data_IF_487446417317
#
_entry.id   IF_487446417317
#
_cell.length_a   1.000
_cell.length_b   1.000
_cell.length_c   1.000
_cell.angle_alpha   90.00
_cell.angle_beta   90.00
_cell.angle_gamma   90.00
#
_symmetry.space_group_name_H-M   'P 1'
#
loop_
_entity.id
_entity.type
_entity.pdbx_description
1 polymer ?
#
# COMPACT_ATOMS: atom_id res chain seq x y z
N UNK A 1 15.17 -0.82 22.62
CA UNK A 1 14.97 -0.54 21.10
C UNK A 1 13.64 0.03 20.35
N UNK A 2 12.97 1.38 20.95
CA UNK A 2 11.68 1.76 20.32
C UNK A 2 11.75 1.46 18.68
N UNK A 3 11.12 0.13 18.08
CA UNK A 3 10.95 -0.11 16.78
C UNK A 3 10.56 0.85 16.22
N UNK A 4 10.53 1.50 15.37
CA UNK A 4 10.00 2.85 15.07
C UNK A 4 9.07 1.77 14.03
N UNK A 5 7.83 2.22 13.76
CA UNK A 5 6.65 1.82 12.53
C UNK A 5 7.04 2.45 11.07
N UNK A 6 7.23 1.37 10.42
CA UNK A 6 8.17 1.67 8.98
C UNK A 6 7.36 2.23 8.34
N UNK A 7 7.55 3.57 7.64
CA UNK A 7 6.84 4.35 6.70
C UNK A 7 7.09 4.30 5.30
N UNK A 8 5.68 3.98 4.40
CA UNK A 8 6.35 3.95 3.17
C UNK A 8 7.45 4.91 2.45
N UNK A 9 8.21 5.01 1.05
CA UNK A 9 9.13 5.71 0.48
C UNK A 9 7.84 6.82 0.05
N UNK A 10 8.92 7.93 0.02
CA UNK A 10 8.18 9.33 -0.63
C UNK A 10 7.72 8.98 -2.35
N UNK A 11 7.06 8.98 -2.56
CA UNK A 11 6.94 8.80 -4.45
C UNK A 11 7.55 10.31 -5.00
N UNK A 12 8.64 9.73 -5.83
CA UNK A 12 8.87 10.64 -6.87
C UNK A 12 7.69 11.07 -8.18
N UNK A 13 7.66 12.44 -8.12
CA UNK A 13 7.32 12.68 -9.15
C UNK A 13 6.95 12.10 -10.63
N UNK A 14 8.14 11.82 -10.79
CA UNK A 14 8.81 11.19 -12.24
C UNK A 14 8.17 9.79 -12.73
N UNK A 15 8.11 9.13 -11.39
CA UNK A 15 7.68 7.58 -11.01
C UNK A 15 6.23 7.69 -11.63
N UNK A 16 5.32 8.50 -10.85
CA UNK A 16 4.09 8.91 -10.93
C UNK A 16 3.77 9.17 -12.50
N UNK A 17 4.12 10.07 -13.05
CA UNK A 17 3.81 10.39 -14.33
C UNK A 17 4.36 9.56 -15.49
N UNK A 18 5.14 8.79 -15.10
CA UNK A 18 5.77 7.61 -16.05
C UNK A 18 6.78 8.12 -17.09
N UNK A 19 7.11 9.24 -16.40
CA UNK A 19 8.75 9.82 -16.67
C UNK A 19 10.29 9.46 -16.64
N UNK A 20 9.93 8.69 -15.23
CA UNK A 20 11.20 8.21 -14.65
C UNK A 20 12.13 7.60 -15.25
N UNK A 21 13.28 8.39 -15.22
CA UNK A 21 14.06 7.33 -16.22
C UNK A 21 14.63 6.18 -14.99
N UNK A 22 15.27 4.65 -15.73
CA UNK A 22 15.22 3.82 -15.38
C UNK A 22 16.04 3.61 -13.64
N UNK A 23 17.21 4.60 -13.52
CA UNK A 23 18.08 4.79 -12.89
C UNK A 23 17.12 5.30 -11.62
N UNK A 24 16.60 6.25 -11.80
CA UNK A 24 15.50 7.08 -10.95
C UNK A 24 14.42 5.77 -10.42
N UNK A 25 13.84 5.36 -10.83
CA UNK A 25 13.22 3.83 -10.58
C UNK A 25 13.90 2.88 -9.83
N UNK A 26 14.60 2.75 -10.34
CA UNK A 26 15.50 1.57 -9.59
C UNK A 26 16.01 2.34 -8.29
N UNK A 27 16.60 3.13 -8.36
CA UNK A 27 16.89 4.15 -6.59
C UNK A 27 15.64 4.35 -5.82
N UNK A 28 14.51 4.48 -6.09
CA UNK A 28 13.38 4.89 -5.55
C UNK A 28 12.79 3.14 -5.23
N UNK A 29 12.94 2.14 -5.94
CA UNK A 29 12.75 0.67 -5.70
C UNK A 29 13.67 0.18 -4.61
N UNK A 30 15.18 0.48 -4.62
CA UNK A 30 15.46 0.30 -3.04
C UNK A 30 15.30 0.63 -1.90
N UNK A 31 14.93 2.19 -1.89
CA UNK A 31 14.30 2.41 -0.90
C UNK A 31 12.77 1.55 -0.25
N UNK A 32 12.25 1.16 -1.70
CA UNK A 32 10.64 0.71 -1.31
C UNK A 32 11.12 -1.05 -0.66
N UNK A 33 12.32 -1.73 -1.25
CA UNK A 33 12.71 -2.61 -0.72
C UNK A 33 13.32 -2.88 1.02
N UNK A 34 14.10 -1.54 0.80
CA UNK A 34 14.36 -1.58 2.54
C UNK A 34 13.42 -1.02 3.00
N UNK A 35 12.15 -0.90 2.46
CA UNK A 35 10.97 -0.19 3.73
C UNK A 35 10.36 -1.88 3.87
N UNK A 36 10.11 -2.82 2.67
CA UNK A 36 9.64 -3.88 2.88
C UNK A 36 10.20 -4.76 3.66
N UNK A 37 11.61 -4.80 3.72
CA UNK A 37 12.09 -5.47 4.46
C UNK A 37 11.66 -5.16 6.21
N UNK A 38 11.81 -4.11 6.26
CA UNK A 38 11.32 -3.39 8.02
C UNK A 38 9.78 -3.58 8.29
N UNK A 39 9.26 -3.48 7.42
CA UNK A 39 7.66 -3.78 7.56
C UNK A 39 7.65 -4.89 7.55
N UNK A 40 7.99 -6.38 7.15
CA UNK A 40 8.04 -7.71 7.07
C UNK A 40 8.55 -7.97 8.93
N UNK A 41 9.91 -7.01 9.40
CA UNK A 41 10.19 -7.38 10.75
C UNK A 41 9.41 -7.13 11.47
N UNK A 42 8.50 -5.89 11.19
CA UNK A 42 7.88 -5.41 12.18
C UNK A 42 6.11 -5.99 12.65
N UNK A 43 5.80 -6.71 11.45
CA UNK A 43 4.65 -7.33 10.96
C UNK A 43 4.82 -8.89 11.57
N UNK A 44 5.90 -9.07 12.15
CA UNK A 44 6.58 -10.51 12.90
C UNK A 44 6.66 -10.22 13.88
N UNK A 45 7.13 -9.12 14.76
CA UNK A 45 7.35 -8.80 16.00
C UNK A 45 5.70 -8.07 16.81
N UNK A 46 5.42 -9.32 17.18
CA UNK A 46 3.99 -8.90 18.39
C UNK A 46 4.18 -7.60 19.26
N UNK A 47 5.72 -7.24 19.82
CA UNK A 47 5.56 -6.28 20.63
C UNK A 47 5.88 -4.80 19.91
N UNK A 48 6.34 -4.63 18.56
CA UNK A 48 5.93 -3.70 17.44
C UNK A 48 5.54 -3.45 17.37
N UNK A 49 4.41 -4.35 17.00
CA UNK A 49 3.04 -4.10 15.88
C UNK A 49 1.87 -4.72 17.18
N UNK A 50 2.16 -3.86 18.14
CA UNK A 50 0.95 -3.96 19.22
C UNK A 50 0.07 -3.46 19.13
N UNK A 51 -0.40 -2.16 18.31
CA UNK A 51 -1.78 -1.54 17.76
C UNK A 51 -2.21 -2.52 16.53
N UNK A 52 -1.57 -3.70 16.10
CA UNK A 52 -2.62 -4.43 15.10
C UNK A 52 -2.90 -5.42 15.66
N UNK A 53 -3.97 -6.16 15.44
CA UNK A 53 -4.61 -7.64 15.99
C UNK A 53 -3.98 -8.75 14.81
N UNK A 54 -3.67 -10.02 15.56
CA UNK A 54 -3.32 -11.28 15.00
C UNK A 54 -3.51 -10.72 13.03
N UNK A 55 -5.24 -11.16 13.67
CA UNK A 55 -5.84 -11.43 12.05
C UNK A 55 -5.34 -10.31 10.69
N UNK A 56 -5.00 -8.87 10.95
CA UNK A 56 -4.53 -7.99 10.47
C UNK A 56 -3.11 -8.56 10.13
N UNK A 57 -2.26 -8.84 11.24
CA UNK A 57 -0.96 -9.04 10.99
C UNK A 57 -0.97 -10.14 9.74
N UNK A 58 -1.72 -11.20 9.71
CA UNK A 58 -1.50 -11.83 8.47
C UNK A 58 -2.15 -11.46 7.66
N UNK A 59 -3.06 -11.00 7.37
CA UNK A 59 -3.10 -10.04 5.92
C UNK A 59 -2.05 -9.45 5.54
N UNK A 60 -1.42 -8.25 6.44
CA UNK A 60 -0.11 -7.77 5.86
C UNK A 60 1.01 -8.95 5.76
N UNK A 61 1.30 -9.70 6.19
CA UNK A 61 2.17 -10.75 6.00
C UNK A 61 2.22 -11.37 4.58
N UNK A 62 0.94 -11.85 3.93
CA UNK A 62 -0.10 -11.93 2.75
C UNK A 62 0.58 -11.35 1.92
N UNK A 63 0.16 -9.83 1.85
CA UNK A 63 0.37 -8.80 1.18
C UNK A 63 1.46 -8.51 1.02
N UNK A 64 2.92 -8.63 1.98
CA UNK A 64 4.67 -8.16 1.73
C UNK A 64 4.77 -9.89 1.32
N UNK A 65 4.60 -10.70 0.84
CA UNK A 65 5.18 -12.01 0.52
C UNK A 65 5.95 -12.25 1.31
N UNK A 66 5.68 -12.48 3.14
CA UNK A 66 6.55 -13.24 3.20
C UNK A 66 5.82 -14.60 3.92
N UNK A 67 5.06 -14.96 3.43
CA UNK A 67 3.85 -16.38 4.26
C UNK A 67 2.59 -14.98 4.93
N UNK A 68 1.94 -16.22 5.62
CA UNK A 68 0.96 -15.78 6.26
C UNK A 68 -0.37 -16.18 5.22
N UNK A 69 -1.24 -16.92 5.77
CA UNK A 69 -2.78 -17.17 5.05
C UNK A 69 -3.38 -16.19 6.05
N UNK A 70 -4.37 -14.74 4.95
CA UNK A 70 -5.20 -14.31 5.68
C UNK A 70 -6.01 -14.71 6.46
N UNK A 71 -5.91 -15.03 7.74
CA UNK A 71 -7.16 -15.69 8.66
C UNK A 71 -8.33 -15.07 8.92
N UNK A 72 -8.21 -13.92 8.28
CA UNK A 72 -9.91 -13.32 8.23
C UNK A 72 -10.22 -13.97 6.75
N UNK A 73 -11.13 -14.28 6.68
CA UNK A 73 -12.37 -14.91 5.49
C UNK A 73 -12.87 -13.92 4.58
N UNK A 74 -12.25 -13.88 3.55
CA UNK A 74 -12.57 -12.59 2.98
C UNK A 74 -12.71 -12.69 1.58
N UNK A 75 -14.24 -12.16 1.36
CA UNK A 75 -14.17 -11.84 -0.79
C UNK A 75 -13.37 -11.04 -1.74
N UNK A 76 -12.18 -10.73 -0.83
CA UNK A 76 -11.06 -9.66 -1.63
C UNK A 76 -10.27 -10.51 -1.06
N UNK A 77 -9.03 -10.61 -2.74
CA UNK A 77 -8.42 -11.32 -2.70
C UNK A 77 -7.06 -10.46 -1.67
N UNK A 78 -6.32 -10.82 -1.27
CA UNK A 78 -4.82 -10.19 -0.53
C UNK A 78 -4.00 -10.56 -1.53
N UNK A 79 -3.58 -9.21 -2.26
CA UNK A 79 -2.15 -9.54 -3.52
C UNK A 79 -1.35 -9.30 -2.81
N UNK A 80 0.08 -10.42 -3.24
CA UNK A 80 1.02 -10.13 -2.71
C UNK A 80 2.10 -9.51 -3.58
N UNK A 81 2.79 -9.03 -2.74
CA UNK A 81 4.27 -7.45 -3.36
C UNK A 81 4.52 -7.75 -4.94
N UNK A 82 4.62 -7.01 -5.74
CA UNK A 82 5.40 -7.54 -6.78
C UNK A 82 6.47 -7.97 -7.01
N UNK A 83 6.98 -8.87 -7.89
CA UNK A 83 7.79 -9.81 -7.85
C UNK A 83 9.13 -8.82 -8.34
N UNK A 84 10.65 -9.38 -7.94
CA UNK A 84 12.16 -9.05 -8.38
C UNK A 84 12.20 -9.52 -10.14
N UNK A 85 12.77 -8.73 -10.16
CA UNK A 85 13.51 -8.92 -11.87
C UNK A 85 12.33 -8.27 -13.04
N UNK A 86 11.44 -7.78 -12.54
CA UNK A 86 10.89 -7.01 -13.65
C UNK A 86 11.61 -6.04 -13.48
N UNK A 87 11.54 -5.52 -15.11
CA UNK A 87 11.61 -3.78 -15.62
C UNK A 87 11.87 -2.67 -14.52
N UNK A 88 12.26 -2.07 -14.08
CA UNK A 88 12.51 -0.81 -12.41
C UNK A 88 11.38 0.38 -13.33
N UNK A 89 10.80 0.49 -14.24
CA UNK A 89 9.82 1.67 -14.51
C UNK A 89 8.61 0.59 -14.17
N UNK A 90 8.27 -0.83 -14.57
CA UNK A 90 7.40 -1.21 -14.80
C UNK A 90 6.82 -1.99 -13.06
N UNK A 91 8.44 -2.55 -12.76
CA UNK A 91 8.17 -3.01 -11.24
C UNK A 91 7.75 -1.42 -10.36
N UNK A 92 8.36 -0.81 -10.24
CA UNK A 92 8.16 0.83 -9.84
C UNK A 92 6.65 1.33 -9.42
N UNK A 93 5.95 1.18 -11.33
CA UNK A 93 4.48 0.93 -11.12
C UNK A 93 3.44 0.27 -10.32
N UNK A 94 4.36 -1.19 -10.85
CA UNK A 94 3.23 -2.35 -10.00
C UNK A 94 3.22 -1.86 -8.45
N UNK A 95 4.42 -1.77 -7.87
CA UNK A 95 4.25 -1.15 -6.22
C UNK A 95 2.92 0.08 -5.91
N UNK A 96 3.24 0.74 -6.78
CA UNK A 96 2.04 1.84 -6.48
C UNK A 96 0.58 1.37 -7.06
N UNK A 97 0.51 0.54 -7.54
CA UNK A 97 -0.88 0.18 -8.02
C UNK A 97 -1.18 -1.29 -7.12
N UNK A 98 -0.09 -2.31 -6.60
CA UNK A 98 -0.33 -2.62 -5.13
C UNK A 98 -0.51 -1.79 -3.77
N UNK A 99 -0.19 -1.01 -3.77
CA UNK A 99 -0.30 -0.44 -2.52
C UNK A 99 -1.62 0.48 -2.56
N UNK A 100 -1.97 1.03 -3.55
CA UNK A 100 -3.55 1.48 -4.00
C UNK A 100 -4.10 0.03 -3.71
N UNK A 101 -4.20 -1.12 -4.34
CA UNK A 101 -5.16 -2.00 -3.82
C UNK A 101 -4.81 -2.78 -2.06
N UNK A 102 -3.61 -2.50 -1.90
CA UNK A 102 -3.81 -2.99 -0.25
C UNK A 102 -5.03 -1.56 0.84
N UNK A 103 -4.73 -0.46 0.11
CA UNK A 103 -5.32 0.86 0.86
C UNK A 103 -6.58 0.32 0.98
N UNK A 104 -7.17 0.45 -0.61
CA UNK A 104 -8.80 -0.30 -1.12
C UNK A 104 -9.26 -1.28 0.03
N UNK A 105 -8.41 -2.45 -0.10
CA UNK A 105 -9.27 -3.54 0.66
C UNK A 105 -9.38 -3.37 2.74
N UNK A 106 -7.59 -2.46 2.61
CA UNK A 106 -8.28 -1.96 4.58
C UNK A 106 -9.39 -1.05 4.57
N UNK A 107 -9.43 -0.21 3.86
CA UNK A 107 -10.80 0.68 3.42
C UNK A 107 -12.10 0.24 3.79
N UNK A 108 -12.44 -1.39 2.97
CA UNK A 108 -13.46 -1.91 2.85
C UNK A 108 -13.88 -3.07 3.59
N UNK A 109 -12.42 -4.10 3.93
CA UNK A 109 -12.72 -5.02 4.49
C UNK A 109 -13.60 -5.41 5.75
N UNK A 110 -13.24 -4.35 6.88
CA UNK A 110 -13.84 -4.44 8.17
C UNK A 110 -15.42 -3.91 8.22
N UNK A 111 -15.68 -3.60 6.92
CA UNK A 111 -17.29 -3.46 6.94
C UNK A 111 -17.74 -4.90 6.85
N UNK A 112 -17.26 -5.64 5.50
CA UNK A 112 -17.51 -6.90 5.06
C UNK A 112 -17.40 -8.42 6.17
N UNK A 113 -16.13 -8.34 6.94
CA UNK A 113 -15.58 -9.40 7.74
C UNK A 113 -16.58 -9.22 9.09
N UNK A 114 -16.52 -7.91 9.55
CA UNK A 114 -16.98 -7.91 11.01
C UNK A 114 -16.36 -8.54 12.34
N UNK A 115 -15.92 -7.66 12.95
CA UNK A 115 -15.20 -7.95 14.42
C UNK A 115 -14.41 -8.29 14.21
N UNK A 116 -13.29 -8.71 13.45
CA UNK A 116 -12.08 -9.48 13.28
C UNK A 116 -11.25 -8.48 13.11
N UNK A 117 -11.54 -7.46 12.26
CA UNK A 117 -10.93 -6.30 12.19
C UNK A 117 -11.71 -4.90 12.43
N UNK A 118 -10.41 -3.84 12.92
CA UNK A 118 -11.60 -2.95 13.28
C UNK A 118 -10.93 -1.26 12.06
N UNK A 119 -12.11 -0.86 12.06
CA UNK A 119 -11.50 0.70 10.83
C UNK A 119 -10.42 1.21 11.77
N UNK A 120 -10.24 1.37 12.97
CA UNK A 120 -9.12 1.67 13.34
C UNK A 120 -7.66 1.55 13.27
N UNK A 121 -7.17 0.16 13.61
CA UNK A 121 -6.45 -0.50 13.25
C UNK A 121 -5.93 -0.34 11.61
N UNK A 122 -6.70 -0.54 10.65
CA UNK A 122 -6.79 -0.64 9.36
C UNK A 122 -6.01 1.12 9.21
N UNK A 123 -6.48 2.19 9.40
CA UNK A 123 -6.97 3.56 9.23
C UNK A 123 -5.16 3.63 9.74
N UNK A 124 -4.71 3.23 11.08
CA UNK A 124 -3.00 3.04 11.87
C UNK A 124 -2.24 2.49 10.65
N UNK A 125 -2.76 1.22 10.21
CA UNK A 125 -1.82 0.80 8.80
C UNK A 125 -1.66 1.57 7.19
N UNK A 126 -2.53 1.94 7.00
CA UNK A 126 -2.83 3.24 6.05
C UNK A 126 -1.79 4.42 6.28
N UNK A 127 -1.82 5.14 7.56
CA UNK A 127 -1.14 6.23 7.92
C UNK A 127 -0.12 6.08 8.31
N UNK A 128 0.68 5.00 8.91
CA UNK A 128 1.69 4.68 9.55
C UNK A 128 2.76 3.91 8.91
N UNK A 129 2.02 3.01 8.13
CA UNK A 129 2.51 1.85 7.23
C UNK A 129 2.92 2.03 5.78
N UNK A 130 1.59 2.32 5.24
CA UNK A 130 1.90 2.38 3.53
C UNK A 130 1.50 4.06 3.36
N UNK A 131 1.88 5.05 4.14
CA UNK A 131 1.49 6.29 3.71
C UNK A 131 2.97 7.41 4.11
N UNK A 132 4.06 7.68 3.41
CA UNK A 132 5.35 8.16 3.75
C UNK A 132 5.47 9.10 5.13
N UNK A 133 6.22 8.87 5.52
CA UNK A 133 6.60 9.93 6.91
C UNK A 133 6.25 11.86 6.64
N UNK A 134 5.86 12.38 6.93
CA UNK A 134 5.90 13.60 6.69
C UNK A 134 4.27 14.38 5.70
N UNK A 135 3.59 13.03 5.12
CA UNK A 135 2.32 13.57 4.79
C UNK A 135 1.34 13.30 5.86
N UNK A 136 1.73 12.98 6.81
CA UNK A 136 0.65 13.28 7.71
C UNK A 136 -0.25 14.53 8.15
N UNK A 137 -1.38 14.62 8.10
CA UNK A 137 -2.06 15.93 8.03
C UNK A 137 -2.38 16.46 6.73
N UNK A 138 -1.45 16.02 5.97
CA UNK A 138 -1.52 16.15 4.68
C UNK A 138 -2.76 16.08 3.91
N UNK A 139 -3.78 16.75 3.17
CA UNK A 139 -5.06 15.84 2.08
C UNK A 139 -4.58 15.37 1.04
N UNK A 140 -4.29 14.17 0.77
CA UNK A 140 -3.21 13.37 -0.49
C UNK A 140 -4.20 12.52 -0.66
N UNK A 141 -3.94 11.95 -2.37
CA UNK A 141 -4.98 10.84 -2.49
C UNK A 141 -4.26 10.09 -2.28
N UNK A 142 -5.13 8.60 -1.17
CA UNK A 142 -4.51 7.85 -0.95
C UNK A 142 -3.74 6.49 -1.85
N UNK A 143 -4.40 6.59 -3.25
CA UNK A 143 -4.10 5.70 -4.23
C UNK A 143 -2.09 6.51 -4.95
N UNK A 144 -2.28 7.94 -5.49
CA UNK A 144 -0.88 7.69 -5.75
C UNK A 144 0.19 9.01 -5.52
N UNK A 145 -0.80 9.08 -3.68
CA UNK A 145 -0.03 10.25 -2.89
C UNK A 145 0.47 11.48 -3.40
N UNK A 146 -0.43 12.03 -4.03
CA UNK A 146 -0.37 13.43 -4.82
C UNK A 146 -1.41 14.05 -3.41
N UNK A 147 -0.82 15.48 -3.69
CA UNK A 147 -1.85 16.60 -2.60
C UNK A 147 -2.98 16.40 -3.61
N UNK A 148 -4.10 16.66 -2.56
CA UNK A 148 -5.59 17.01 -3.10
C UNK A 148 -5.46 18.68 -2.71
N UNK A 149 -6.30 19.42 -3.68
CA UNK A 149 -6.86 20.16 -3.59
C UNK A 149 -8.07 20.25 -2.49
N UNK A 150 -7.71 21.62 -1.82
CA UNK A 150 -8.64 22.26 -0.41
C UNK A 150 -9.86 21.91 -0.88
N UNK A 151 -10.33 22.25 -1.97
CA UNK A 151 -12.03 21.90 -2.86
C UNK A 151 -12.36 20.30 -2.67
N UNK A 152 -13.39 20.36 -1.68
CA UNK A 152 -13.66 19.24 -1.40
C UNK A 152 -14.37 18.33 -3.04
N UNK A 153 -14.70 19.11 -4.15
CA UNK A 153 -15.29 18.71 -5.27
C UNK A 153 -13.90 18.50 -6.52
N UNK A 154 -12.68 19.16 -5.99
CA UNK A 154 -11.47 19.28 -6.78
C UNK A 154 -10.73 18.17 -6.26
N UNK A 155 -10.88 17.65 -5.25
CA UNK A 155 -10.44 16.49 -4.68
C UNK A 155 -10.94 15.23 -5.13
N UNK A 156 -12.38 15.46 -5.09
CA UNK A 156 -13.65 14.06 -5.96
C UNK A 156 -13.02 13.99 -6.81
N UNK A 157 -13.22 15.47 -8.26
CA UNK A 157 -12.56 15.38 -9.19
C UNK A 157 -10.83 14.60 -9.52
N UNK A 158 -10.38 14.43 -9.03
CA UNK A 158 -8.88 14.03 -8.48
C UNK A 158 -8.81 12.37 -8.45
N UNK A 159 -9.54 11.73 -8.31
CA UNK A 159 -10.13 10.32 -8.45
C UNK A 159 -10.74 9.93 -9.50
N UNK A 160 -11.18 10.74 -10.23
CA UNK A 160 -11.45 10.47 -11.67
C UNK A 160 -10.53 10.95 -12.96
N UNK A 161 -9.03 11.18 -12.39
CA UNK A 161 -8.24 11.14 -13.20
C UNK A 161 -6.79 10.88 -12.38
N UNK A 162 -6.91 10.19 -11.49
CA UNK A 162 -5.57 9.43 -10.60
C UNK A 162 -5.31 8.38 -11.82
N UNK A 163 -4.11 8.37 -12.15
CA UNK A 163 -3.11 7.12 -12.80
C UNK A 163 -3.53 6.19 -12.07
N UNK A 164 -3.18 5.89 -10.86
CA UNK A 164 -2.86 4.73 -10.48
C UNK A 164 -3.76 4.05 -9.93
N UNK A 165 -5.08 4.79 -9.44
CA UNK A 165 -6.42 4.10 -9.44
C UNK A 165 -7.41 4.24 -10.86
N UNK A 166 -6.96 4.21 -11.43
CA UNK A 166 -7.04 3.90 -13.09
C UNK A 166 -6.22 2.74 -13.53
N UNK A 167 -5.37 2.44 -12.86
CA UNK A 167 -4.51 1.38 -13.28
C UNK A 167 -5.45 0.08 -12.84
N UNK A 168 -5.59 0.44 -11.19
CA UNK A 168 -6.29 -0.61 -10.16
C UNK A 168 -7.47 -1.16 -10.72
N UNK A 169 -8.03 -0.02 -11.25
CA UNK A 169 -9.10 -0.97 -11.75
C UNK A 169 -9.27 -1.72 -12.98
N UNK A 170 -8.38 -1.66 -14.10
CA UNK A 170 -8.12 -2.31 -15.25
C UNK A 170 -7.50 -4.07 -14.72
N UNK A 171 -6.71 -3.81 -13.55
CA UNK A 171 -5.79 -5.19 -13.21
C UNK A 171 -7.24 -5.39 -11.78
N UNK A 172 -8.04 -5.26 -11.48
CA UNK A 172 -9.17 -5.63 -10.57
C UNK A 172 -10.46 -6.34 -11.60
N UNK A 173 -10.81 -6.19 -12.87
CA UNK A 173 -11.97 -6.72 -13.64
C UNK A 173 -10.82 -7.91 -14.00
N UNK A 174 -9.92 -8.23 -14.39
CA UNK A 174 -9.00 -9.58 -14.68
C UNK A 174 -8.98 -10.59 -13.25
N UNK A 175 -9.24 -11.98 -13.75
CA UNK A 175 -8.80 -12.93 -12.57
C UNK A 175 -6.96 -12.24 -12.13
N UNK A 176 -6.87 -12.27 -10.75
CA UNK A 176 -5.95 -12.03 -10.51
C UNK A 176 -4.76 -12.60 -10.97
N UNK A 177 -3.82 -12.29 -11.47
CA UNK A 177 -3.05 -11.97 -13.02
C UNK A 177 -1.86 -13.30 -12.06
N UNK A 178 -1.09 -14.40 -12.37
CA UNK A 178 0.08 -14.88 -11.93
C UNK A 178 1.35 -14.31 -12.24
N UNK A 179 1.25 -12.60 -12.26
CA UNK A 179 2.71 -12.19 -11.85
C UNK A 179 3.18 -12.41 -10.62
#
# INVERSE_FOLDING_TARGET
MTTTTPAFPPVPAAVLDRTAREADAAAWLADVDAWRDRARAWVRDDAAAAGVSAPLRGVLAAALAVGGDPAVPSVYVVRGFPPEGLDPELRAWAVLVWRSWLVDYLSDVWDTVGGDLTPAECALVVDDVLTPAGLAGTSVCLDCLQPLPDRPADAAAHAAVCPVRTARARTGTERPSPW
#
